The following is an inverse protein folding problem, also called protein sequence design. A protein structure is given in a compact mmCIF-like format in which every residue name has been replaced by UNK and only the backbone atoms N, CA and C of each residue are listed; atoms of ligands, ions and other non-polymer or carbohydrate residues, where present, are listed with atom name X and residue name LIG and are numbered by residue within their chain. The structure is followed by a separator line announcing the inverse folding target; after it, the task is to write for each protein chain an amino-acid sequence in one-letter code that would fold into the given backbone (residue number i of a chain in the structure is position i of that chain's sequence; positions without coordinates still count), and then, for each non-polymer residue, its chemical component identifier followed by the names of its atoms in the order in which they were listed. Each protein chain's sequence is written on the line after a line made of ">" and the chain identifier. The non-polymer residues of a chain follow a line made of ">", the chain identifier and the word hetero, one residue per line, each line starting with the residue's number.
data_IF_883577870311
#
_entry.id   IF_883577870311
#
_cell.length_a   1.000
_cell.length_b   1.000
_cell.length_c   1.000
_cell.angle_alpha   90.00
_cell.angle_beta   90.00
_cell.angle_gamma   90.00
#
_symmetry.space_group_name_H-M   'P 1'
#
loop_
_entity.id
_entity.type
_entity.pdbx_description
1 polymer ?
#
# COMPACT_ATOMS: atom_id res chain seq x y z
N UNK A 1 -17.84 -9.00 -12.23
CA UNK A 1 -17.85 -10.35 -12.43
C UNK A 1 -16.84 -10.58 -13.25
N UNK A 2 -15.84 -10.97 -12.51
CA UNK A 2 -14.17 -11.68 -13.08
C UNK A 2 -14.68 -12.84 -13.68
N UNK A 3 -13.94 -12.63 -15.01
CA UNK A 3 -14.07 -14.09 -16.25
C UNK A 3 -13.29 -14.79 -15.33
N UNK A 4 -13.84 -15.53 -14.74
CA UNK A 4 -13.03 -17.20 -13.75
C UNK A 4 -12.13 -17.94 -14.63
N UNK A 5 -12.50 -17.95 -15.70
CA UNK A 5 -11.21 -18.58 -17.00
C UNK A 5 -9.95 -17.75 -16.99
N UNK A 6 -10.04 -16.61 -16.87
CA UNK A 6 -8.43 -15.12 -17.14
C UNK A 6 -7.35 -15.72 -15.45
N UNK A 7 -8.80 -15.97 -14.42
CA UNK A 7 -8.25 -15.94 -13.26
C UNK A 7 -7.58 -17.48 -13.14
N UNK A 8 -8.22 -18.45 -13.58
CA UNK A 8 -7.42 -19.37 -13.67
C UNK A 8 -5.85 -19.90 -14.64
N UNK A 9 -6.32 -19.18 -15.73
CA UNK A 9 -5.28 -19.44 -16.77
C UNK A 9 -4.17 -18.46 -16.33
N UNK A 10 -4.30 -17.48 -15.80
CA UNK A 10 -2.84 -16.45 -14.58
C UNK A 10 -2.57 -17.09 -13.21
N UNK A 11 -3.21 -18.39 -12.79
CA UNK A 11 -2.80 -19.56 -11.96
C UNK A 11 -1.87 -20.24 -12.60
N UNK A 12 -2.07 -20.87 -13.58
CA UNK A 12 -1.23 -22.14 -14.21
C UNK A 12 0.25 -21.34 -15.12
N UNK A 13 -0.25 -20.01 -15.05
CA UNK A 13 0.94 -18.97 -15.54
C UNK A 13 2.28 -18.62 -14.75
N UNK A 14 1.44 -18.26 -13.75
CA UNK A 14 2.19 -18.27 -12.32
C UNK A 14 2.80 -19.23 -12.18
N UNK A 15 2.48 -20.73 -11.55
CA UNK A 15 3.20 -22.14 -12.15
C UNK A 15 4.12 -22.68 -12.61
N UNK A 16 3.64 -22.01 -13.55
CA UNK A 16 4.91 -22.70 -15.22
C UNK A 16 6.28 -21.37 -15.45
N UNK A 17 5.49 -20.38 -14.86
CA UNK A 17 7.12 -19.34 -15.07
C UNK A 17 7.67 -19.79 -14.85
N UNK A 18 8.05 -20.10 -13.95
CA UNK A 18 9.32 -20.72 -13.45
C UNK A 18 10.31 -21.75 -13.76
N UNK A 19 9.83 -22.48 -14.74
CA UNK A 19 10.07 -23.48 -15.80
C UNK A 19 10.70 -22.76 -16.96
N UNK A 20 9.61 -21.92 -17.39
CA UNK A 20 10.36 -20.80 -18.47
C UNK A 20 11.38 -20.35 -18.32
N UNK A 21 11.53 -19.87 -17.40
CA UNK A 21 12.73 -18.76 -16.44
C UNK A 21 14.03 -19.49 -16.67
N UNK A 22 13.89 -21.08 -16.42
CA UNK A 22 15.17 -21.79 -15.62
C UNK A 22 15.54 -22.19 -17.32
N UNK A 23 14.61 -21.87 -18.83
CA UNK A 23 15.52 -22.54 -19.94
C UNK A 23 16.24 -21.75 -20.35
N UNK A 24 16.71 -20.10 -20.39
CA UNK A 24 16.88 -19.38 -21.11
C UNK A 24 18.33 -19.05 -20.11
N UNK A 25 18.13 -19.77 -18.72
CA UNK A 25 19.13 -19.37 -18.13
C UNK A 25 18.85 -17.80 -17.30
N UNK A 26 17.63 -17.91 -16.97
CA UNK A 26 17.36 -16.51 -16.16
C UNK A 26 17.22 -16.55 -14.92
N UNK A 27 18.41 -16.75 -13.97
CA UNK A 27 18.08 -16.48 -12.63
C UNK A 27 16.93 -15.62 -11.88
N UNK A 28 15.99 -16.60 -11.44
CA UNK A 28 15.25 -15.95 -10.70
C UNK A 28 15.47 -14.34 -9.92
N UNK A 29 14.76 -13.27 -10.61
CA UNK A 29 15.15 -11.63 -9.94
C UNK A 29 15.15 -12.11 -8.40
N UNK A 30 15.86 -11.79 -7.91
CA UNK A 30 15.93 -11.52 -6.70
C UNK A 30 14.54 -10.36 -5.80
N UNK A 31 13.51 -11.54 -5.03
CA UNK A 31 12.52 -10.92 -4.98
C UNK A 31 12.26 -9.25 -4.58
N UNK A 32 11.52 -8.85 -5.35
CA UNK A 32 11.15 -7.52 -5.24
C UNK A 32 11.38 -7.08 -3.75
N UNK A 33 12.10 -5.88 -3.24
CA UNK A 33 12.26 -5.05 -1.85
C UNK A 33 10.36 -4.80 -1.44
N UNK A 34 10.25 -5.34 -0.40
CA UNK A 34 8.83 -5.28 0.34
C UNK A 34 8.62 -3.82 0.52
N UNK A 35 8.52 -2.95 -0.32
CA UNK A 35 8.58 -1.32 -0.11
C UNK A 35 7.03 -1.09 1.09
N UNK A 36 7.90 -0.83 2.19
CA UNK A 36 6.72 -0.63 3.08
C UNK A 36 5.78 1.01 2.97
N UNK A 37 4.79 1.04 3.38
CA UNK A 37 4.12 2.47 2.97
C UNK A 37 5.41 3.58 3.24
N UNK A 38 5.95 3.79 4.18
CA UNK A 38 6.51 4.20 5.25
C UNK A 38 7.59 4.84 4.56
N UNK A 39 8.52 3.51 3.78
CA UNK A 39 9.52 3.64 2.43
C UNK A 39 9.37 4.59 1.56
N UNK A 40 7.70 4.26 1.18
CA UNK A 40 7.46 5.19 -0.05
C UNK A 40 7.24 6.31 0.42
N UNK A 41 6.60 6.80 1.10
CA UNK A 41 6.05 8.18 1.46
C UNK A 41 7.47 8.78 2.42
N UNK A 42 8.16 8.24 2.45
CA UNK A 42 9.45 9.03 3.01
C UNK A 42 10.36 9.11 1.61
N UNK A 43 10.07 8.26 0.82
CA UNK A 43 10.93 8.89 -0.67
C UNK A 43 10.07 9.79 -1.50
N UNK A 44 9.26 9.59 -1.68
CA UNK A 44 7.86 10.34 -2.64
C UNK A 44 7.65 11.95 -1.70
N UNK A 45 7.79 12.19 -0.62
CA UNK A 45 7.02 13.61 0.43
C UNK A 45 8.50 13.82 0.94
N UNK A 46 9.39 12.99 0.65
CA UNK A 46 10.73 13.51 1.41
C UNK A 46 10.98 13.75 3.23
N UNK A 47 9.63 13.29 3.50
CA UNK A 47 9.46 13.98 4.78
C UNK A 47 9.07 12.29 5.27
N UNK A 48 9.59 12.42 6.70
CA UNK A 48 8.87 10.88 7.37
C UNK A 48 7.61 11.23 8.14
N UNK A 49 6.92 9.51 7.74
CA UNK A 49 5.32 10.28 8.67
C UNK A 49 5.58 9.41 10.02
N UNK A 50 6.70 9.20 10.87
CA UNK A 50 6.93 9.10 11.95
C UNK A 50 7.88 10.49 12.87
N UNK A 51 7.73 11.59 12.09
CA UNK A 51 8.29 12.45 12.12
C UNK A 51 7.00 13.35 12.12
N UNK A 52 6.74 14.29 13.86
CA UNK A 52 5.74 15.16 13.92
C UNK A 52 5.74 16.57 12.86
N UNK A 53 5.39 16.71 12.07
CA UNK A 53 5.43 18.46 11.18
C UNK A 53 5.89 19.40 11.58
N UNK A 54 4.99 19.44 13.16
CA UNK A 54 4.88 20.90 13.90
C UNK A 54 6.28 20.83 14.73
N UNK A 55 6.97 19.90 15.51
CA UNK A 55 7.58 20.21 16.95
C UNK A 55 8.53 18.98 16.09
N UNK A 56 8.50 17.95 15.41
CA UNK A 56 10.01 17.01 15.18
C UNK A 56 10.12 15.59 15.94
N UNK A 57 8.41 15.47 17.04
CA UNK A 57 8.98 14.72 17.38
C UNK A 57 8.42 12.69 17.00
N UNK A 58 9.13 11.87 17.75
CA UNK A 58 9.20 10.45 17.10
C UNK A 58 7.40 9.60 17.01
N UNK A 59 6.55 9.84 16.04
CA UNK A 59 5.03 9.16 16.34
C UNK A 59 5.35 7.83 16.24
N UNK A 60 4.46 6.92 17.20
CA UNK A 60 4.22 5.69 17.06
C UNK A 60 3.33 5.24 15.70
N UNK A 61 3.39 4.30 15.43
CA UNK A 61 2.05 4.10 14.56
C UNK A 61 0.83 2.90 15.44
N UNK A 62 -0.40 3.78 15.27
CA UNK A 62 -1.34 3.13 16.25
C UNK A 62 -2.16 2.49 15.58
N UNK A 63 -2.75 2.68 14.25
CA UNK A 63 -3.44 2.15 13.32
C UNK A 63 -3.35 2.93 12.02
N UNK A 64 -3.83 1.79 10.96
CA UNK A 64 -4.35 2.51 9.82
C UNK A 64 -5.89 2.31 9.47
N UNK A 65 -6.98 3.43 9.17
CA UNK A 65 -8.12 3.43 9.25
C UNK A 65 -8.58 3.71 7.38
N UNK A 66 -9.53 3.06 7.53
CA UNK A 66 -10.07 3.49 5.78
C UNK A 66 -10.39 4.80 5.10
N UNK A 67 -9.50 5.40 4.78
CA UNK A 67 -10.32 7.08 4.28
C UNK A 67 -11.63 6.90 3.53
N UNK A 68 -12.18 8.16 3.82
CA UNK A 68 -13.71 8.42 2.88
C UNK A 68 -13.00 8.46 1.70
N UNK A 69 -13.92 8.18 0.34
CA UNK A 69 -13.83 8.59 -0.82
C UNK A 69 -13.69 10.35 -1.30
N UNK A 70 -13.15 10.56 -1.73
CA UNK A 70 -12.58 12.05 -2.08
C UNK A 70 -14.05 12.87 -1.98
N UNK A 71 -15.23 12.03 -2.66
CA UNK A 71 -16.34 12.86 -2.75
C UNK A 71 -16.98 12.95 -0.81
N UNK A 72 -16.87 11.86 -0.15
CA UNK A 72 -17.40 11.75 0.93
C UNK A 72 -16.53 12.35 1.69
N UNK A 73 -15.59 12.95 1.93
CA UNK A 73 -14.39 13.71 2.42
C UNK A 73 -14.92 15.43 2.56
N UNK A 74 -15.34 15.81 1.32
CA UNK A 74 -15.81 17.27 0.71
C UNK A 74 -16.94 16.96 1.18
N UNK A 75 -17.97 15.91 1.74
CA UNK A 75 -19.63 15.87 1.72
C UNK A 75 -18.90 16.30 3.50
N UNK A 76 -18.47 15.65 4.05
CA UNK A 76 -18.31 15.38 5.46
C UNK A 76 -16.94 15.84 6.03
N UNK A 77 -16.42 17.42 5.63
CA UNK A 77 -15.21 17.84 5.43
C UNK A 77 -15.25 18.55 7.61
N UNK A 78 -16.92 19.45 7.45
CA UNK A 78 -16.99 19.90 8.73
C UNK A 78 -16.87 18.89 10.02
N UNK A 79 -18.02 17.87 9.73
CA UNK A 79 -18.18 16.82 11.19
C UNK A 79 -16.39 16.14 11.22
N UNK A 80 -15.78 15.87 9.75
CA UNK A 80 -14.71 15.05 10.44
C UNK A 80 -13.42 16.53 11.22
N UNK A 81 -13.59 17.33 10.68
CA UNK A 81 -13.07 18.54 11.31
C UNK A 81 -13.13 18.73 12.90
N UNK A 82 -14.64 18.23 13.24
CA UNK A 82 -15.20 18.43 15.14
C UNK A 82 -14.61 17.05 15.52
N UNK A 83 -14.26 15.71 14.77
CA UNK A 83 -13.57 14.69 15.48
C UNK A 83 -12.31 15.08 15.96
N UNK A 84 -12.60 15.10 17.34
CA UNK A 84 -11.35 14.97 18.51
C UNK A 84 -10.82 13.90 18.54
N UNK A 85 -11.33 12.88 18.23
CA UNK A 85 -10.43 11.41 18.19
C UNK A 85 -11.15 9.81 17.20
N UNK A 86 -10.07 9.21 16.64
CA UNK A 86 -11.25 8.57 15.90
C UNK A 86 -11.38 7.12 16.71
N UNK A 87 -12.81 7.05 17.05
CA UNK A 87 -12.47 5.72 17.96
C UNK A 87 -12.43 4.15 17.47
N UNK A 88 -12.30 3.72 18.03
CA UNK A 88 -11.18 2.37 18.26
C UNK A 88 -12.32 1.33 17.23
#
# INVERSE_FOLDING_TARGET
>A
MVRYLGFLANRVCGEKLPQVYRVPGMEKTAAAVKVCYAQMSKQFLRRDPFECVLCGGRMEYRRAVTGLSVQGLKTHAREISLMRYIPA
#
